data_IF_258713833615
#
_entry.id   IF_258713833615
#
_cell.length_a   1.000
_cell.length_b   1.000
_cell.length_c   1.000
_cell.angle_alpha   90.00
_cell.angle_beta   90.00
_cell.angle_gamma   90.00
#
_symmetry.space_group_name_H-M   'P 1'
#
loop_
_entity.id
_entity.type
_entity.pdbx_description
1 polymer ?
#
# COMPACT_ATOMS: atom_id res chain seq x y z
N UNK A 1 61.66 -4.62 17.09
CA UNK A 1 60.63 -4.79 15.99
C UNK A 1 60.55 -4.31 14.64
N UNK A 2 60.59 -5.04 13.56
CA UNK A 2 60.43 -4.62 12.44
C UNK A 2 59.12 -4.56 11.90
N UNK A 3 59.56 -3.13 11.04
CA UNK A 3 58.79 -2.66 10.15
C UNK A 3 58.91 -3.66 8.48
N UNK A 4 57.63 -4.34 8.21
CA UNK A 4 57.49 -4.86 7.30
C UNK A 4 56.75 -4.06 6.00
N UNK A 5 57.61 -2.88 5.66
CA UNK A 5 57.12 -2.44 4.19
C UNK A 5 56.09 -3.51 3.30
N UNK A 6 55.31 -4.07 3.05
CA UNK A 6 54.67 -5.01 2.28
C UNK A 6 54.60 -4.09 0.47
N UNK A 7 55.91 -3.77 0.19
CA UNK A 7 55.77 -3.62 -1.41
C UNK A 7 55.53 -4.70 -2.31
N UNK A 8 54.01 -4.27 -2.44
CA UNK A 8 53.45 -5.61 -3.50
C UNK A 8 53.64 -4.98 -4.62
N UNK A 9 55.04 -5.07 -5.34
CA UNK A 9 54.93 -5.20 -7.11
C UNK A 9 54.07 -5.69 -7.84
N UNK A 10 53.10 -5.08 -7.41
CA UNK A 10 51.91 -5.90 -9.00
C UNK A 10 52.83 -6.08 -10.39
N UNK A 11 52.92 -6.66 -10.88
CA UNK A 11 53.46 -7.25 -12.29
C UNK A 11 52.05 -7.07 -12.90
N UNK A 12 51.95 -5.58 -13.34
CA UNK A 12 50.57 -5.09 -14.33
C UNK A 12 50.66 -6.19 -15.39
N UNK A 13 50.18 -7.34 -15.56
CA UNK A 13 49.68 -7.40 -16.55
C UNK A 13 48.34 -6.53 -17.08
N UNK A 14 48.06 -6.00 -18.36
CA UNK A 14 47.34 -5.03 -18.44
C UNK A 14 46.09 -5.48 -18.09
N UNK A 15 45.39 -5.43 -16.56
CA UNK A 15 44.00 -5.67 -16.30
C UNK A 15 43.20 -5.24 -17.42
N UNK A 16 42.68 -5.81 -18.35
CA UNK A 16 41.63 -5.48 -18.85
C UNK A 16 40.95 -4.59 -18.19
N UNK A 17 40.60 -3.18 -18.47
CA UNK A 17 39.81 -2.43 -17.95
C UNK A 17 37.99 -2.92 -18.07
N UNK A 18 37.61 -3.35 -17.07
CA UNK A 18 36.44 -4.25 -17.17
C UNK A 18 35.38 -2.92 -17.10
N UNK A 19 34.76 -2.96 -17.79
CA UNK A 19 33.29 -2.03 -18.61
C UNK A 19 32.33 -2.49 -17.05
N UNK A 20 31.77 -1.16 -16.75
CA UNK A 20 30.89 -1.28 -15.61
C UNK A 20 30.08 -0.39 -15.96
N UNK A 21 29.91 0.48 -17.52
CA UNK A 21 29.25 1.25 -18.03
C UNK A 21 27.73 1.03 -17.89
N UNK A 22 26.77 -0.66 -17.67
CA UNK A 22 25.71 -1.13 -17.64
C UNK A 22 25.54 -1.16 -16.27
N UNK A 23 26.35 -0.69 -15.11
CA UNK A 23 25.76 -0.13 -13.89
C UNK A 23 24.34 1.08 -14.17
N UNK A 24 24.73 2.03 -15.06
CA UNK A 24 24.19 3.19 -15.01
C UNK A 24 23.16 2.92 -16.45
N UNK A 25 21.23 3.80 -15.98
CA UNK A 25 20.81 3.70 -16.99
C UNK A 25 21.15 4.20 -18.18
N UNK A 26 21.95 5.13 -18.22
CA UNK A 26 22.22 5.61 -19.54
C UNK A 26 24.08 5.28 -19.18
N UNK A 27 24.39 4.23 -19.89
CA UNK A 27 25.81 3.81 -19.94
C UNK A 27 27.19 4.86 -20.27
N UNK A 28 26.78 5.76 -20.98
CA UNK A 28 27.71 7.25 -21.27
C UNK A 28 27.44 7.78 -20.03
N UNK A 29 26.93 7.52 -19.08
CA UNK A 29 27.27 8.38 -17.64
C UNK A 29 27.74 7.74 -16.26
N UNK A 30 28.66 6.62 -16.87
CA UNK A 30 29.48 5.86 -15.81
C UNK A 30 30.45 6.57 -15.82
N UNK A 31 31.31 6.94 -14.58
CA UNK A 31 32.38 7.61 -14.17
C UNK A 31 33.06 6.69 -13.28
N UNK A 32 34.05 5.70 -14.28
CA UNK A 32 34.85 4.82 -13.20
C UNK A 32 35.99 5.53 -12.12
N UNK A 33 36.24 6.84 -12.76
CA UNK A 33 36.67 7.75 -11.87
C UNK A 33 36.68 8.75 -11.08
N UNK A 34 35.35 8.60 -10.55
CA UNK A 34 34.53 9.19 -9.81
C UNK A 34 35.06 8.32 -8.54
N UNK A 35 34.75 9.47 -7.13
CA UNK A 35 35.27 8.70 -6.05
C UNK A 35 33.42 7.96 -5.25
N UNK A 36 34.09 6.92 -4.72
CA UNK A 36 32.52 5.96 -3.71
C UNK A 36 33.38 6.25 -2.70
N UNK A 37 32.56 7.41 -1.69
CA UNK A 37 33.05 7.36 -0.27
C UNK A 37 31.66 6.76 0.94
N UNK A 38 30.69 5.99 0.47
CA UNK A 38 29.92 5.34 1.03
C UNK A 38 30.18 4.25 1.65
N UNK A 39 30.21 4.70 3.28
CA UNK A 39 30.85 3.55 3.88
C UNK A 39 32.53 3.47 4.48
N UNK A 40 32.62 3.50 3.23
CA UNK A 40 34.47 3.25 3.08
C UNK A 40 35.19 4.70 3.27
N UNK A 41 36.91 4.09 4.15
CA UNK A 41 37.04 5.35 4.87
C UNK A 41 38.76 4.61 4.13
N UNK A 42 40.05 5.08 3.45
CA UNK A 42 39.64 6.10 2.66
C UNK A 42 38.56 5.63 1.56
N UNK A 43 38.06 6.85 0.98
CA UNK A 43 37.33 6.98 -0.16
C UNK A 43 38.06 5.82 -1.55
N UNK A 44 37.34 5.51 -2.35
CA UNK A 44 38.01 4.45 -4.01
C UNK A 44 37.22 5.18 -4.86
N UNK A 45 37.58 4.59 -6.02
CA UNK A 45 37.01 5.21 -7.51
C UNK A 45 35.91 3.68 -7.70
N UNK A 46 34.93 4.88 -7.97
CA UNK A 46 33.71 3.68 -8.92
C UNK A 46 34.27 2.72 -9.59
N UNK A 47 35.30 2.24 -10.39
CA UNK A 47 36.28 1.10 -10.93
C UNK A 47 36.48 0.44 -9.96
N UNK A 48 37.34 0.36 -8.88
CA UNK A 48 37.91 -0.14 -7.83
C UNK A 48 37.03 -0.95 -6.80
N UNK A 49 35.70 0.16 -6.50
CA UNK A 49 34.68 -0.71 -5.84
C UNK A 49 33.62 -1.15 -6.38
N UNK A 50 33.56 -1.33 -7.67
CA UNK A 50 32.75 -2.24 -8.61
C UNK A 50 33.62 -3.81 -8.53
N UNK A 51 34.93 -3.57 -8.93
CA UNK A 51 36.14 -4.60 -8.70
C UNK A 51 35.81 -5.56 -7.50
N UNK A 52 35.56 -4.47 -6.68
CA UNK A 52 35.16 -5.56 -5.09
C UNK A 52 34.12 -5.92 -5.01
N UNK A 53 33.14 -5.28 -5.19
CA UNK A 53 31.85 -6.08 -5.69
C UNK A 53 31.28 -7.31 -6.42
N UNK A 54 32.27 -6.77 -7.63
CA UNK A 54 32.06 -8.19 -8.48
C UNK A 54 32.78 -9.31 -8.44
N UNK A 55 33.34 -9.32 -7.33
CA UNK A 55 34.88 -10.33 -6.79
C UNK A 55 33.96 -11.51 -6.14
N UNK A 56 34.55 -12.57 -6.03
CA UNK A 56 33.77 -13.85 -5.33
C UNK A 56 33.53 -14.03 -4.27
N UNK A 57 32.37 -13.69 -3.85
CA UNK A 57 31.76 -13.99 -2.15
C UNK A 57 31.36 -12.51 -2.33
N UNK A 58 30.96 -11.72 -3.07
CA UNK A 58 30.13 -10.71 -2.84
C UNK A 58 28.92 -10.30 -3.67
N UNK A 59 28.00 -9.74 -3.38
CA UNK A 59 26.75 -9.54 -4.13
C UNK A 59 26.15 -9.64 -5.15
N UNK A 60 27.74 -8.85 -5.84
CA UNK A 60 27.34 -8.66 -7.58
C UNK A 60 28.14 -9.46 -8.30
N UNK A 61 29.09 -10.79 -7.41
CA UNK A 61 29.63 -11.68 -7.81
C UNK A 61 29.49 -12.28 -9.21
N UNK A 62 29.93 -12.57 -10.52
CA UNK A 62 29.26 -13.31 -11.55
C UNK A 62 28.50 -12.32 -12.46
N UNK A 63 28.18 -11.06 -12.02
CA UNK A 63 27.29 -10.42 -12.88
C UNK A 63 28.84 -9.41 -13.92
N UNK A 64 27.78 -9.74 -15.20
CA UNK A 64 28.37 -8.84 -16.64
C UNK A 64 27.91 -7.45 -16.65
N UNK A 65 28.72 -6.41 -16.26
CA UNK A 65 28.25 -5.00 -16.15
C UNK A 65 28.82 -4.10 -18.17
N UNK A 66 29.19 -5.00 -18.35
CA UNK A 66 29.57 -4.71 -20.11
C UNK A 66 27.91 -4.19 -21.05
N UNK A 67 27.23 -5.51 -20.77
CA UNK A 67 25.78 -5.29 -21.17
C UNK A 67 25.11 -4.80 -19.68
N UNK A 68 24.28 -3.73 -20.43
CA UNK A 68 22.75 -3.56 -19.06
C UNK A 68 22.22 -4.55 -18.64
N UNK A 69 22.68 -3.75 -17.24
CA UNK A 69 21.67 -5.06 -15.90
C UNK A 69 20.34 -4.93 -16.53
N UNK A 70 19.93 -6.97 -16.64
CA UNK A 70 18.37 -6.52 -16.40
C UNK A 70 17.63 -6.96 -14.57
N UNK A 71 17.13 -5.44 -14.44
CA UNK A 71 17.39 -5.89 -12.91
C UNK A 71 15.45 -6.36 -12.56
N UNK A 72 14.79 -6.27 -12.98
CA UNK A 72 13.34 -6.71 -12.69
C UNK A 72 13.35 -8.02 -12.00
N UNK A 73 13.96 -8.72 -12.08
CA UNK A 73 14.12 -10.29 -11.49
C UNK A 73 15.18 -9.77 -10.41
N UNK A 74 15.61 -9.20 -10.16
CA UNK A 74 17.11 -9.63 -9.20
C UNK A 74 16.72 -9.11 -7.73
N UNK A 75 17.07 -9.89 -6.91
CA UNK A 75 17.36 -9.96 -5.09
C UNK A 75 17.30 -8.38 -4.92
N UNK A 76 17.02 -8.43 -3.85
CA UNK A 76 16.48 -6.53 -3.06
C UNK A 76 17.75 -6.23 -2.71
N UNK A 77 18.86 -7.57 -2.35
CA UNK A 77 20.61 -7.15 -2.15
C UNK A 77 21.18 -6.49 -3.44
N UNK A 78 20.82 -7.31 -4.44
CA UNK A 78 21.68 -6.89 -5.96
C UNK A 78 20.94 -5.60 -6.13
N UNK A 79 20.20 -5.30 -6.13
CA UNK A 79 19.22 -3.99 -6.44
C UNK A 79 19.35 -3.04 -5.72
N UNK A 80 19.98 -2.94 -4.37
CA UNK A 80 20.18 -1.91 -3.33
C UNK A 80 21.46 -1.75 -3.45
N UNK A 81 22.59 -3.15 -4.22
CA UNK A 81 24.11 -2.53 -4.13
C UNK A 81 24.13 -1.45 -5.45
N UNK A 82 23.42 -1.91 -6.43
CA UNK A 82 23.44 -1.50 -7.66
C UNK A 82 23.11 0.05 -7.51
N UNK A 83 22.12 0.51 -6.89
CA UNK A 83 21.68 1.77 -6.92
C UNK A 83 22.12 2.93 -6.02
N UNK A 84 22.29 2.27 -4.60
CA UNK A 84 23.79 2.87 -3.62
C UNK A 84 24.98 2.58 -4.61
N UNK A 85 25.44 2.23 -5.54
CA UNK A 85 26.58 2.64 -6.02
C UNK A 85 26.73 3.26 -7.25
N UNK A 86 25.20 3.22 -8.12
CA UNK A 86 25.13 4.14 -9.33
C UNK A 86 24.93 5.61 -8.64
N UNK A 87 24.57 5.99 -7.40
CA UNK A 87 24.48 7.24 -7.00
C UNK A 87 25.44 7.74 -6.77
N UNK A 88 27.02 7.62 -6.92
CA UNK A 88 28.10 7.71 -6.88
C UNK A 88 28.40 7.93 -8.34
N UNK A 89 28.34 6.47 -8.56
CA UNK A 89 29.09 6.24 -9.72
C UNK A 89 28.50 6.41 -11.23
N UNK A 90 27.28 7.20 -11.18
CA UNK A 90 25.84 7.40 -12.59
C UNK A 90 25.93 9.15 -12.91
N UNK A 91 26.56 9.34 -13.40
CA UNK A 91 26.55 10.96 -13.94
C UNK A 91 26.91 11.89 -12.76
N UNK A 92 27.11 13.06 -12.89
CA UNK A 92 27.15 14.28 -12.36
C UNK A 92 25.90 15.40 -12.50
N UNK A 93 25.07 15.10 -13.20
CA UNK A 93 23.66 16.17 -13.82
C UNK A 93 22.76 15.95 -13.22
N UNK A 94 21.42 16.24 -13.53
CA UNK A 94 20.19 15.99 -12.80
C UNK A 94 19.81 14.61 -12.38
N UNK A 95 18.91 14.03 -11.47
CA UNK A 95 18.61 12.99 -10.85
C UNK A 95 18.34 12.27 -11.74
N UNK A 96 17.76 12.18 -13.30
CA UNK A 96 17.97 11.23 -13.99
C UNK A 96 19.07 10.55 -14.36
N UNK A 97 19.93 11.33 -14.77
CA UNK A 97 21.30 10.99 -15.44
C UNK A 97 21.76 10.03 -14.35
N UNK A 98 22.12 10.43 -13.05
CA UNK A 98 22.46 9.33 -11.74
C UNK A 98 21.68 8.16 -11.75
N UNK A 99 20.61 7.84 -12.48
CA UNK A 99 19.78 6.35 -11.98
C UNK A 99 20.59 5.00 -12.52
N UNK A 100 20.49 4.44 -11.75
CA UNK A 100 21.19 2.63 -11.95
C UNK A 100 20.33 2.30 -13.23
N UNK A 101 20.93 1.36 -13.71
CA UNK A 101 20.14 -0.31 -14.63
C UNK A 101 19.04 -0.75 -13.79
N UNK A 102 19.04 -0.71 -12.40
CA UNK A 102 18.38 -1.47 -11.74
C UNK A 102 17.02 -0.31 -10.67
N UNK A 103 17.30 1.33 -11.45
CA UNK A 103 16.43 2.59 -11.00
C UNK A 103 15.17 1.66 -11.33
N UNK A 104 13.70 1.91 -10.48
CA UNK A 104 12.83 1.58 -10.95
C UNK A 104 11.94 3.00 -10.27
N UNK A 105 10.90 3.46 -11.01
CA UNK A 105 9.67 4.49 -11.00
C UNK A 105 8.44 3.82 -9.94
N UNK A 106 8.58 4.34 -8.87
CA UNK A 106 7.70 3.70 -7.83
C UNK A 106 6.42 4.42 -7.73
N UNK A 107 6.02 5.97 -8.15
CA UNK A 107 5.77 7.13 -8.39
C UNK A 107 4.43 6.84 -8.70
N UNK A 108 3.83 5.42 -9.28
CA UNK A 108 2.25 5.38 -9.44
C UNK A 108 1.70 3.98 -8.53
N UNK A 109 2.70 4.20 -7.28
CA UNK A 109 2.06 3.76 -5.86
C UNK A 109 1.08 4.95 -5.39
N UNK A 110 1.12 6.19 -5.72
CA UNK A 110 0.06 7.19 -5.54
C UNK A 110 -1.05 7.34 -6.16
N UNK A 111 -1.86 7.76 -6.62
CA UNK A 111 -2.68 8.48 -6.93
C UNK A 111 -2.09 9.31 -8.16
N UNK A 112 -1.60 10.36 -7.34
CA UNK A 112 -1.23 11.62 -8.27
C UNK A 112 0.33 10.80 -8.24
N UNK A 113 0.96 10.61 -9.38
CA UNK A 113 2.45 10.32 -9.34
C UNK A 113 3.26 11.41 -8.76
N UNK A 114 3.43 12.72 -9.26
CA UNK A 114 4.09 13.59 -8.73
C UNK A 114 3.93 14.33 -7.19
N UNK A 115 3.26 13.03 -6.15
CA UNK A 115 3.34 13.14 -4.75
C UNK A 115 3.92 12.55 -4.16
N UNK A 116 4.56 11.31 -4.50
CA UNK A 116 5.46 10.28 -4.44
C UNK A 116 6.40 10.61 -3.91
N UNK A 117 7.16 10.68 -2.87
CA UNK A 117 8.61 10.83 -2.24
C UNK A 117 9.20 10.12 -1.27
N UNK A 118 9.95 9.74 -2.78
CA UNK A 118 11.04 8.26 -2.73
C UNK A 118 12.05 8.32 -1.15
N UNK A 119 12.33 9.36 -0.84
CA UNK A 119 13.27 9.63 0.13
C UNK A 119 12.58 10.29 1.80
N UNK A 120 11.01 9.84 1.44
CA UNK A 120 10.64 9.71 2.88
C UNK A 120 10.33 8.51 3.35
N UNK A 121 10.30 8.67 5.12
CA UNK A 121 10.86 7.54 5.76
C UNK A 121 9.42 7.04 6.06
N UNK A 122 9.67 5.45 5.35
CA UNK A 122 8.21 4.80 6.14
C UNK A 122 8.42 4.56 7.70
N UNK A 123 7.66 4.82 8.02
CA UNK A 123 7.59 5.01 9.57
C UNK A 123 6.95 3.35 9.96
N UNK A 124 7.72 2.15 9.89
CA UNK A 124 7.43 1.17 10.10
C UNK A 124 7.14 0.54 11.58
N UNK A 125 5.80 0.36 11.99
CA UNK A 125 6.04 0.79 13.72
C UNK A 125 7.07 -1.02 14.21
N UNK A 126 7.08 -1.93 13.40
CA UNK A 126 7.70 -2.70 14.09
C UNK A 126 9.39 -3.05 12.95
N UNK A 127 9.24 -2.43 12.71
CA UNK A 127 11.04 -2.72 11.59
C UNK A 127 11.83 -1.15 11.48
N UNK A 128 13.48 -1.55 11.61
CA UNK A 128 13.91 0.39 11.24
C UNK A 128 13.14 0.85 9.88
N UNK A 129 13.48 2.26 10.17
CA UNK A 129 12.73 2.98 9.18
C UNK A 129 14.02 3.32 8.30
N UNK A 130 12.85 2.97 7.14
CA UNK A 130 13.50 2.78 5.41
C UNK A 130 13.00 4.00 4.73
N UNK A 131 13.62 4.47 3.98
CA UNK A 131 12.79 5.26 2.80
C UNK A 131 11.87 4.52 1.65
N UNK A 132 11.35 5.66 1.08
CA UNK A 132 9.81 5.29 0.36
C UNK A 132 10.34 4.31 -0.54
N UNK A 133 11.85 4.44 -1.13
CA UNK A 133 12.10 4.01 -2.25
C UNK A 133 12.56 2.57 -1.84
N UNK A 134 13.33 2.04 -0.87
CA UNK A 134 13.58 1.22 -0.51
C UNK A 134 12.34 0.09 -0.05
N UNK A 135 11.33 0.79 0.96
CA UNK A 135 10.75 -0.21 1.06
C UNK A 135 9.75 -0.64 -0.25
N UNK A 136 9.76 0.14 -1.48
CA UNK A 136 8.93 -0.69 -2.04
C UNK A 136 9.88 -1.24 -2.94
N UNK A 137 11.22 -1.19 -2.76
CA UNK A 137 12.34 -2.35 -3.41
C UNK A 137 12.08 -3.93 -2.91
N UNK A 138 11.93 -3.33 -1.30
CA UNK A 138 11.78 -4.63 -0.80
C UNK A 138 9.84 -5.40 -1.20
N UNK A 139 9.31 -5.12 -1.29
CA UNK A 139 7.71 -4.93 -1.17
C UNK A 139 7.88 -5.64 -2.97
N UNK A 140 8.02 -5.18 -4.00
CA UNK A 140 8.37 -5.87 -5.28
C UNK A 140 9.48 -6.71 -5.73
N UNK A 141 9.97 -7.04 -4.60
CA UNK A 141 11.10 -8.22 -4.45
C UNK A 141 10.62 -9.34 -4.64
N UNK A 142 11.16 -10.76 -5.01
CA UNK A 142 10.65 -11.90 -5.46
C UNK A 142 9.88 -12.35 -4.20
N UNK A 143 8.80 -13.19 -3.56
CA UNK A 143 8.16 -13.96 -2.42
C UNK A 143 7.86 -12.67 -1.50
N UNK A 144 7.60 -11.29 -2.31
CA UNK A 144 6.68 -10.39 -1.29
C UNK A 144 5.44 -9.68 -1.92
N UNK A 145 4.85 -9.45 -1.48
CA UNK A 145 3.03 -9.38 -1.68
C UNK A 145 2.82 -7.85 -2.53
N UNK A 146 3.78 -7.54 -3.45
CA UNK A 146 4.17 -7.15 -4.52
C UNK A 146 5.01 -7.31 -5.64
N UNK A 147 5.62 -8.70 -5.57
CA UNK A 147 6.25 -9.22 -6.31
C UNK A 147 5.58 -9.36 -7.85
N UNK A 148 6.47 -8.61 -8.57
CA UNK A 148 6.34 -8.64 -9.96
C UNK A 148 4.85 -7.87 -10.71
N UNK A 149 5.16 -6.43 -9.64
CA UNK A 149 4.16 -5.53 -10.07
C UNK A 149 4.98 -4.45 -10.78
N UNK A 150 4.34 -3.87 -11.66
CA UNK A 150 5.28 -2.51 -12.07
C UNK A 150 4.22 -1.49 -11.86
N UNK A 151 5.24 0.08 -10.68
CA UNK A 151 4.60 0.62 -10.71
C UNK A 151 5.60 2.18 -11.47
N UNK A 152 5.90 1.77 -12.49
CA UNK A 152 6.30 2.76 -13.63
C UNK A 152 5.70 3.39 -14.64
N UNK A 153 4.45 2.93 -14.78
CA UNK A 153 3.04 3.79 -15.44
C UNK A 153 2.03 3.26 -14.20
N UNK A 154 0.70 3.73 -14.89
CA UNK A 154 -0.55 3.97 -13.85
C UNK A 154 -0.69 2.71 -13.53
N UNK A 155 -1.19 2.30 -12.18
CA UNK A 155 -0.72 0.75 -12.05
C UNK A 155 -2.73 0.64 -11.11
N UNK A 156 -3.16 0.03 -11.81
CA UNK A 156 -4.82 -0.75 -11.36
C UNK A 156 -4.91 -1.55 -10.39
N UNK A 157 -5.37 -0.88 -9.48
CA UNK A 157 -5.55 -2.05 -8.56
C UNK A 157 -7.26 -3.15 -8.80
N UNK A 158 -7.64 -2.95 -9.69
CA UNK A 158 -9.19 -3.83 -10.50
C UNK A 158 -8.39 -5.01 -10.70
N UNK A 159 -9.20 -6.00 -10.10
CA UNK A 159 -8.13 -7.22 -9.91
C UNK A 159 -7.41 -7.84 -8.99
N UNK A 160 -6.51 -6.66 -8.33
CA UNK A 160 -5.84 -7.21 -7.44
C UNK A 160 -6.52 -7.76 -5.97
N UNK A 161 -5.62 -8.40 -5.60
CA UNK A 161 -5.82 -9.24 -4.16
C UNK A 161 -6.16 -8.01 -3.05
N UNK A 162 -6.75 -8.06 -2.30
CA UNK A 162 -6.66 -7.35 -0.80
C UNK A 162 -5.35 -7.03 -0.30
N UNK A 163 -4.82 -8.14 -0.39
CA UNK A 163 -3.01 -7.67 0.17
C UNK A 163 -2.66 -7.07 -0.73
N UNK A 164 -2.71 -6.98 -1.88
CA UNK A 164 -1.97 -6.13 -2.88
C UNK A 164 -2.46 -4.53 -2.45
N UNK A 165 -3.54 -4.48 -2.43
CA UNK A 165 -4.36 -3.07 -1.89
C UNK A 165 -3.98 -2.33 -0.43
N UNK A 166 -4.31 -3.23 0.14
CA UNK A 166 -4.30 -2.93 1.71
C UNK A 166 -2.73 -2.90 1.71
N UNK A 167 -1.76 -2.84 0.96
CA UNK A 167 -0.35 -2.84 0.79
C UNK A 167 0.21 -1.59 0.14
N UNK A 168 -0.68 -1.39 -1.02
CA UNK A 168 -0.33 -0.60 -1.69
C UNK A 168 -0.90 0.94 -0.86
N UNK A 169 -2.03 0.83 -0.22
CA UNK A 169 -2.64 1.81 0.38
C UNK A 169 -1.99 2.39 1.81
N UNK A 170 -1.04 0.90 2.43
CA UNK A 170 -0.60 1.44 3.67
C UNK A 170 1.17 1.88 3.17
N UNK A 171 1.75 1.78 2.25
CA UNK A 171 2.44 2.66 1.70
C UNK A 171 2.82 4.17 1.04
N UNK A 172 1.10 4.15 0.76
CA UNK A 172 0.93 5.43 0.29
C UNK A 172 0.86 6.74 1.35
N UNK A 173 0.23 6.10 2.66
CA UNK A 173 0.42 6.99 3.72
C UNK A 173 1.35 7.53 4.45
N UNK A 174 2.43 7.13 3.89
CA UNK A 174 3.95 7.72 4.21
C UNK A 174 4.66 7.82 3.11
N UNK A 175 4.31 7.67 1.78
CA UNK A 175 4.79 8.06 0.42
C UNK A 175 4.47 8.50 -0.41
N UNK A 176 3.19 8.91 -0.58
CA UNK A 176 2.32 9.85 -1.07
C UNK A 176 1.80 11.26 -0.35
N UNK A 177 2.74 12.25 -0.77
CA UNK A 177 2.69 13.44 -0.31
C UNK A 177 2.63 13.70 1.45
N UNK A 178 3.14 15.58 1.46
CA UNK A 178 2.89 15.60 2.90
C UNK A 178 1.72 16.89 2.69
N UNK A 179 0.37 16.56 2.57
CA UNK A 179 -0.58 17.80 2.22
C UNK A 179 -2.09 17.08 2.17
N UNK A 180 -3.36 17.34 1.55
CA UNK A 180 -4.31 17.23 1.79
C UNK A 180 -4.85 15.65 1.73
N UNK A 181 -6.13 15.20 2.22
CA UNK A 181 -6.15 14.17 2.06
C UNK A 181 -6.08 13.15 0.78
N UNK A 182 -6.22 14.06 -0.29
CA UNK A 182 -6.86 13.38 -1.55
C UNK A 182 -5.06 13.34 -2.05
N UNK A 183 -4.05 14.24 -1.62
CA UNK A 183 -3.03 14.35 -2.19
C UNK A 183 -1.72 12.85 -1.27
N UNK A 184 -2.11 12.36 -0.50
CA UNK A 184 -2.02 11.64 0.10
C UNK A 184 -3.03 10.00 -0.39
N UNK A 185 -3.47 10.00 -1.09
CA UNK A 185 -4.08 8.58 -1.77
C UNK A 185 -3.48 7.57 -2.61
N UNK A 186 -3.39 6.54 -2.13
CA UNK A 186 -2.31 5.18 -2.95
C UNK A 186 -3.54 5.53 -4.15
N UNK A 187 -2.71 4.43 -5.73
CA UNK A 187 -3.32 3.88 -6.73
C UNK A 187 -4.66 3.36 -6.42
N UNK A 188 -4.69 2.44 -5.35
CA UNK A 188 -5.35 1.55 -4.92
C UNK A 188 -7.20 2.29 -4.33
N UNK A 189 -6.95 3.63 -3.87
CA UNK A 189 -7.77 4.62 -2.97
C UNK A 189 -8.84 4.73 -3.81
N UNK A 190 -10.20 4.16 -2.68
CA UNK A 190 -11.50 4.34 -3.18
C UNK A 190 -12.23 5.34 -2.48
N UNK A 191 -12.92 6.41 -3.11
CA UNK A 191 -13.97 6.94 -2.22
C UNK A 191 -15.12 5.94 -1.52
N UNK A 192 -15.24 5.93 -0.34
CA UNK A 192 -16.41 5.47 0.25
C UNK A 192 -17.30 6.81 1.04
N UNK A 193 -16.59 8.15 0.67
CA UNK A 193 -17.30 8.99 1.32
C UNK A 193 -18.62 8.92 1.50
N UNK A 194 -19.60 8.67 0.48
CA UNK A 194 -20.87 8.23 0.02
C UNK A 194 -21.94 7.28 0.86
N UNK A 195 -20.91 6.63 1.90
CA UNK A 195 -21.89 6.26 2.86
C UNK A 195 -22.35 7.29 3.68
N UNK A 196 -21.61 7.83 3.67
CA UNK A 196 -22.01 9.09 5.14
C UNK A 196 -23.66 10.15 4.21
N UNK A 197 -24.36 10.27 5.24
CA UNK A 197 -25.55 11.29 4.65
C UNK A 197 -25.03 12.39 4.00
N UNK A 198 -23.65 13.13 4.52
CA UNK A 198 -23.12 14.08 4.39
C UNK A 198 -21.61 13.49 4.08
N UNK A 199 -21.02 13.64 2.25
CA UNK A 199 -19.80 12.66 2.11
C UNK A 199 -18.71 13.77 2.68
N UNK A 200 -18.46 14.72 3.70
CA UNK A 200 -17.89 15.90 3.73
C UNK A 200 -17.58 15.05 5.41
N UNK A 201 -18.45 14.46 5.86
CA UNK A 201 -18.42 13.93 6.87
C UNK A 201 -17.31 12.42 7.46
N UNK A 202 -17.34 11.85 6.04
CA UNK A 202 -16.42 10.79 5.96
C UNK A 202 -14.76 10.67 6.65
N UNK A 203 -14.40 10.12 7.77
CA UNK A 203 -13.32 10.05 8.24
C UNK A 203 -12.94 8.94 8.29
N UNK A 204 -11.97 8.87 6.96
CA UNK A 204 -11.32 6.99 6.40
C UNK A 204 -10.42 6.81 7.43
N UNK A 205 -9.58 7.73 8.37
CA UNK A 205 -8.39 7.38 9.38
C UNK A 205 -8.78 7.35 10.32
N UNK A 206 -9.99 7.87 10.92
CA UNK A 206 -10.81 7.44 12.09
C UNK A 206 -10.55 5.39 12.07
N UNK A 207 -9.90 5.46 13.65
CA UNK A 207 -10.04 4.54 14.10
C UNK A 207 -11.08 3.47 14.55
N UNK A 208 -11.52 2.33 14.41
CA UNK A 208 -12.74 1.41 14.80
C UNK A 208 -12.34 1.10 16.19
N UNK A 209 -13.40 1.26 17.36
CA UNK A 209 -13.39 0.77 18.35
C UNK A 209 -13.29 -0.77 18.71
N UNK A 210 -13.71 -1.51 17.46
CA UNK A 210 -14.23 -2.65 17.63
C UNK A 210 -13.37 -3.17 16.71
N UNK A 211 -12.58 -2.92 16.23
CA UNK A 211 -11.52 -3.89 15.51
C UNK A 211 -10.61 -2.97 16.07
N UNK A 212 -9.47 -3.33 16.61
CA UNK A 212 -8.72 -2.97 17.28
C UNK A 212 -7.26 -2.36 16.04
N UNK A 213 -6.98 -0.76 15.41
CA UNK A 213 -6.33 -0.61 15.04
C UNK A 213 -6.47 -0.18 13.08
N UNK A 214 -7.66 -0.94 13.15
CA UNK A 214 -8.48 -0.79 11.90
C UNK A 214 -9.29 0.77 11.60
N UNK A 215 -9.07 1.56 10.34
CA UNK A 215 -9.46 2.18 10.37
C UNK A 215 -10.45 2.26 9.41
N UNK A 216 -11.54 2.95 9.24
CA UNK A 216 -12.47 3.31 8.56
C UNK A 216 -12.38 2.95 7.28
N UNK A 217 -11.36 3.53 6.28
CA UNK A 217 -10.92 3.03 4.98
C UNK A 217 -10.76 1.37 4.37
N UNK A 218 -9.77 0.99 5.42
CA UNK A 218 -9.39 -0.22 5.68
C UNK A 218 -10.46 -1.40 5.51
N UNK A 219 -11.57 -0.82 6.76
CA UNK A 219 -12.60 -2.06 6.78
C UNK A 219 -13.50 -2.11 5.76
N UNK A 220 -13.78 -0.68 4.96
CA UNK A 220 -14.94 -0.28 3.81
C UNK A 220 -14.23 -0.96 2.97
N UNK A 221 -12.94 -1.07 2.09
CA UNK A 221 -11.97 -1.84 1.97
C UNK A 221 -12.17 -3.62 1.89
N UNK A 222 -11.85 -4.12 2.67
CA UNK A 222 -12.14 -5.09 3.38
C UNK A 222 -13.62 -5.39 2.39
N UNK A 223 -14.35 -5.25 3.40
CA UNK A 223 -15.76 -5.55 3.27
C UNK A 223 -16.60 -5.54 1.71
N UNK A 224 -15.99 -4.57 0.71
CA UNK A 224 -16.28 -4.31 -0.72
C UNK A 224 -15.36 -5.19 -1.40
N UNK A 225 -14.16 -5.36 -1.33
CA UNK A 225 -13.30 -5.86 -2.26
C UNK A 225 -13.21 -7.52 -1.64
N UNK A 226 -13.35 -8.00 -0.81
CA UNK A 226 -12.80 -9.50 -0.58
C UNK A 226 -13.79 -10.02 -0.94
N UNK A 227 -13.36 -11.13 -1.73
CA UNK A 227 -14.05 -12.48 -2.06
C UNK A 227 -15.35 -12.99 -1.12
N UNK A 228 -16.36 -13.40 -0.86
CA UNK A 228 -17.35 -13.68 0.17
C UNK A 228 -17.25 -12.61 1.57
N UNK A 229 -17.25 -11.39 1.29
CA UNK A 229 -17.46 -10.57 1.70
C UNK A 229 -18.69 -9.79 1.98
N UNK A 230 -19.94 -9.07 2.98
CA UNK A 230 -21.21 -8.96 2.61
C UNK A 230 -21.31 -7.52 1.85
N UNK A 231 -20.23 -6.66 1.46
CA UNK A 231 -20.62 -5.98 0.41
C UNK A 231 -19.65 -5.89 -0.78
N UNK A 232 -19.16 -7.45 -1.22
CA UNK A 232 -18.63 -7.53 -1.97
C UNK A 232 -19.20 -7.29 -3.75
N UNK A 233 -18.36 -6.42 -4.35
CA UNK A 233 -19.18 -5.72 -5.47
C UNK A 233 -20.07 -5.06 -5.39
N UNK A 234 -20.40 -4.26 -4.31
CA UNK A 234 -21.40 -2.79 -4.25
C UNK A 234 -20.50 -2.05 -4.46
N UNK A 235 -21.37 -0.58 -5.18
CA UNK A 235 -20.92 0.31 -5.49
C UNK A 235 -21.25 1.74 -4.50
N UNK A 236 -20.16 2.32 -4.06
CA UNK A 236 -20.17 3.39 -3.45
C UNK A 236 -19.76 4.56 -3.70
N UNK A 237 -20.13 4.42 -5.30
CA UNK A 237 -19.54 5.88 -6.03
C UNK A 237 -20.46 7.04 -5.86
N UNK A 238 -21.70 7.10 -4.93
CA UNK A 238 -22.33 8.11 -5.44
C UNK A 238 -23.56 7.41 -4.23
N UNK A 239 -24.36 8.57 -3.48
CA UNK A 239 -25.13 8.50 -2.68
C UNK A 239 -26.22 7.82 -2.94
N UNK A 240 -26.93 7.51 -4.25
CA UNK A 240 -27.98 6.45 -4.66
C UNK A 240 -27.25 5.51 -5.23
N UNK A 241 -26.12 5.45 -5.53
CA UNK A 241 -25.79 3.70 -5.78
C UNK A 241 -25.48 2.71 -4.08
N UNK A 242 -24.84 3.97 -3.44
CA UNK A 242 -24.67 3.42 -1.71
C UNK A 242 -25.75 2.71 -1.00
N UNK A 243 -26.90 4.13 -0.83
CA UNK A 243 -28.61 3.36 -0.92
C UNK A 243 -28.88 2.26 -1.37
N UNK A 244 -28.74 2.66 -2.64
CA UNK A 244 -29.41 1.29 -3.38
C UNK A 244 -28.53 -0.16 -3.19
N UNK A 245 -27.51 -0.08 -2.43
CA UNK A 245 -26.63 -1.48 -1.79
C UNK A 245 -27.04 -1.87 -0.49
N UNK A 246 -27.50 -0.82 0.18
CA UNK A 246 -28.37 -0.93 1.62
C UNK A 246 -29.49 -1.90 1.45
N UNK A 247 -30.27 -1.82 0.38
CA UNK A 247 -31.44 -2.44 0.20
C UNK A 247 -31.33 -3.79 -0.43
N UNK A 248 -29.82 -3.71 -0.94
CA UNK A 248 -29.89 -5.22 -1.76
C UNK A 248 -30.06 -6.33 -1.01
N UNK A 249 -30.63 -7.60 -1.19
CA UNK A 249 -30.71 -8.44 -0.29
C UNK A 249 -29.13 -9.23 0.45
N UNK A 250 -28.90 -9.87 1.54
CA UNK A 250 -27.56 -9.94 1.88
C UNK A 250 -27.49 -11.47 0.55
N UNK A 251 -26.28 -12.12 1.16
CA UNK A 251 -26.07 -13.43 0.62
C UNK A 251 -26.53 -14.42 1.88
N UNK A 252 -26.89 -15.25 1.14
CA UNK A 252 -27.49 -16.14 2.39
C UNK A 252 -26.55 -16.88 3.50
N UNK A 253 -26.89 -16.47 4.64
CA UNK A 253 -26.07 -16.09 6.00
C UNK A 253 -25.28 -15.63 6.54
N UNK A 254 -25.43 -14.31 5.64
CA UNK A 254 -24.32 -12.99 5.87
C UNK A 254 -25.89 -11.94 6.74
N UNK A 255 -24.99 -11.24 7.52
CA UNK A 255 -25.73 -9.89 7.89
C UNK A 255 -26.41 -8.81 6.86
N UNK A 256 -27.75 -8.15 7.08
CA UNK A 256 -28.42 -7.58 5.74
C UNK A 256 -27.68 -6.32 5.74
N UNK A 257 -27.06 -5.88 4.32
CA UNK A 257 -26.10 -5.40 4.09
C UNK A 257 -26.27 -3.65 4.61
N UNK A 258 -27.74 -3.09 5.18
CA UNK A 258 -27.91 -2.04 5.51
C UNK A 258 -27.33 -1.82 6.96
N UNK A 259 -27.35 -2.90 7.99
CA UNK A 259 -27.06 -3.07 9.13
C UNK A 259 -25.33 -3.20 9.11
N UNK A 260 -24.59 -3.82 7.82
CA UNK A 260 -23.35 -3.61 7.84
C UNK A 260 -22.78 -2.07 7.43
N UNK A 261 -23.39 -1.47 6.69
CA UNK A 261 -23.31 0.35 6.56
C UNK A 261 -23.26 1.05 7.35
N UNK A 262 -24.96 0.20 8.54
CA UNK A 262 -25.15 1.21 9.48
C UNK A 262 -24.04 1.38 10.69
N UNK A 263 -23.71 -0.14 11.16
CA UNK A 263 -22.49 -0.38 12.28
C UNK A 263 -21.36 0.16 11.32
N UNK A 264 -20.52 0.65 9.77
CA UNK A 264 -19.59 0.97 9.92
C UNK A 264 -20.15 2.72 9.58
N UNK A 265 -20.47 3.23 9.17
CA UNK A 265 -20.44 4.80 8.83
C UNK A 265 -21.26 5.21 10.62
N UNK A 266 -22.08 4.75 11.35
CA UNK A 266 -22.46 5.30 12.70
C UNK A 266 -21.66 4.71 13.92
N UNK A 267 -22.13 3.83 14.26
CA UNK A 267 -21.47 2.71 15.50
C UNK A 267 -19.45 2.44 15.13
N UNK A 268 -19.40 2.33 13.90
CA UNK A 268 -18.07 3.21 13.78
C UNK A 268 -17.09 4.25 13.82
N UNK A 269 -18.33 5.13 14.05
CA UNK A 269 -17.77 6.60 14.02
C UNK A 269 -16.89 7.00 12.71
N UNK A 270 -17.19 6.01 11.27
CA UNK A 270 -16.64 6.92 10.03
C UNK A 270 -17.40 7.74 9.50
N UNK A 271 -18.49 8.09 10.16
CA UNK A 271 -19.82 9.46 9.58
C UNK A 271 -18.97 10.63 10.77
N UNK A 272 -18.72 11.44 10.52
CA UNK A 272 -18.25 11.99 11.99
C UNK A 272 -19.50 13.46 12.30
N UNK A 273 -20.60 13.02 11.33
CA UNK A 273 -22.24 13.58 12.23
C UNK A 273 -22.77 12.40 12.53
N UNK A 274 -22.42 11.14 12.77
CA UNK A 274 -23.21 10.08 12.80
C UNK A 274 -24.60 9.44 12.29
N UNK A 275 -24.59 9.92 11.02
CA UNK A 275 -25.67 9.50 10.15
C UNK A 275 -24.80 9.10 8.80
N UNK A 276 -25.42 7.76 8.64
CA UNK A 276 -25.11 6.60 6.92
C UNK A 276 -25.88 6.46 6.02
N UNK A 277 -26.06 6.63 5.07
CA UNK A 277 -26.93 6.65 3.89
C UNK A 277 -28.17 5.24 4.12
N UNK A 278 -27.94 4.82 5.30
CA UNK A 278 -28.95 3.55 5.39
C UNK A 278 -29.21 3.93 6.70
N UNK A 279 -29.46 5.17 7.41
CA UNK A 279 -29.95 5.03 8.37
C UNK A 279 -31.36 4.91 8.50
N UNK A 280 -32.03 5.81 7.69
CA UNK A 280 -33.52 5.58 7.43
C UNK A 280 -34.11 3.95 7.00
N UNK A 281 -33.40 3.16 6.77
CA UNK A 281 -33.95 2.10 6.35
C UNK A 281 -33.77 0.81 7.46
N UNK A 282 -32.97 1.58 8.54
CA UNK A 282 -32.49 1.30 9.46
C UNK A 282 -34.07 1.13 10.78
N UNK A 283 -34.34 2.63 10.19
CA UNK A 283 -35.46 2.97 11.47
C UNK A 283 -36.90 1.81 10.83
N UNK A 284 -36.92 2.20 9.30
CA UNK A 284 -38.26 1.38 8.86
C UNK A 284 -38.06 0.19 9.66
N UNK A 285 -37.43 -0.60 9.58
CA UNK A 285 -37.19 -1.84 9.62
C UNK A 285 -37.82 -1.75 11.32
N UNK A 286 -36.97 -1.21 12.23
CA UNK A 286 -37.06 -1.66 13.31
C UNK A 286 -38.80 -1.14 13.97
N UNK A 287 -39.18 -0.25 13.40
CA UNK A 287 -40.32 0.47 14.10
C UNK A 287 -41.49 -0.39 13.31
N UNK A 288 -40.90 -1.40 11.89
CA UNK A 288 -42.06 -2.28 11.59
C UNK A 288 -42.16 -3.90 12.53
N UNK A 289 -41.34 -3.89 12.94
CA UNK A 289 -40.92 -5.24 13.69
C UNK A 289 -41.26 -5.32 14.93
N UNK A 290 -41.41 -3.85 15.61
CA UNK A 290 -41.40 -3.50 16.81
C UNK A 290 -43.35 -3.41 17.21
N UNK A 291 -43.56 -2.58 15.72
CA UNK A 291 -44.94 -2.85 15.57
C UNK A 291 -45.77 -3.87 15.34
N UNK A 292 -45.05 -4.63 14.17
CA UNK A 292 -46.01 -6.47 13.86
C UNK A 292 -45.71 -7.39 15.01
N UNK A 293 -44.69 -7.13 15.96
CA UNK A 293 -44.93 -7.56 17.46
C UNK A 293 -45.84 -7.77 18.29
N UNK A 294 -46.19 -6.69 18.46
CA UNK A 294 -47.27 -6.14 19.57
C UNK A 294 -49.02 -6.29 18.80
N UNK A 295 -48.96 -5.98 17.49
CA UNK A 295 -50.33 -5.99 17.01
C UNK A 295 -50.68 -7.33 16.96
N UNK A 296 -49.96 -8.66 17.01
CA UNK A 296 -50.28 -9.91 16.22
C UNK A 296 -50.74 -10.89 17.36
N UNK A 297 -50.73 -10.64 18.66
CA UNK A 297 -50.81 -11.15 20.07
C UNK A 297 -51.96 -10.63 20.58
N UNK A 298 -52.97 -9.41 20.29
CA UNK A 298 -54.14 -8.71 21.34
C UNK A 298 -55.27 -9.00 20.07
N UNK A 299 -55.21 -9.78 18.63
CA UNK A 299 -56.57 -9.70 18.22
C UNK A 299 -57.06 -10.95 17.74
N UNK A 300 -56.87 -12.27 19.53
CA UNK A 300 -57.78 -13.67 19.09
C UNK A 300 -58.17 -13.95 20.23
N UNK A 301 -58.12 -13.48 21.34
CA UNK A 301 -58.64 -14.36 22.58
C UNK A 301 -59.69 -13.09 23.66
N UNK A 302 -60.63 -12.46 22.90
CA UNK A 302 -61.69 -12.20 23.91
C UNK A 302 -62.93 -12.44 23.11
N UNK A 303 -63.33 -13.67 23.44
CA UNK A 303 -64.59 -14.52 23.58
C UNK A 303 -64.10 -15.74 24.50
N UNK A 304 -65.63 -15.74 25.29
CA UNK A 304 -65.40 -17.18 26.05
C UNK A 304 -64.41 -16.71 27.54
N UNK A 305 -65.16 -15.94 28.45
CA UNK A 305 -65.19 -16.42 30.08
C UNK A 305 -65.79 -15.01 30.70
N UNK A 306 -66.69 -15.02 30.69
CA UNK A 306 -67.80 -14.22 31.79
C UNK A 306 -69.30 -14.66 31.87
N UNK A 307 -69.62 -15.81 31.67
CA UNK A 307 -70.39 -16.30 32.34
C UNK A 307 -69.92 -17.56 33.59
N UNK A 308 -70.25 -17.20 34.71
CA UNK A 308 -70.58 -17.58 36.30
C UNK A 308 -69.97 -16.63 37.42
N UNK A 309 -71.44 -16.23 38.10
CA UNK A 309 -70.96 -15.84 39.30
C UNK A 309 -71.41 -14.17 39.22
N UNK A 310 -72.59 -13.60 39.82
CA UNK A 310 -73.62 -14.25 40.78
C UNK A 310 -74.29 -13.17 41.24
N UNK A 311 -75.68 -13.60 41.30
CA UNK A 311 -77.12 -12.19 41.47
C UNK A 311 -76.65 -12.11 43.05
N UNK A 312 -77.01 -10.98 43.96
CA UNK A 312 -77.49 -10.11 44.98
C UNK A 312 -78.21 -8.79 45.10
#
# INVERSE_FOLDING_TARGET
MRCAALCLALLAAPAVAQDYSGLCMTPANYQGGAMYDHEISPAVTCDAIMAHWTSSGNTLAGYDFSVGLHCPLESYDVKNVVNIVASYCCGTGDAASRRSACWADYSHVCATPANYQGSAMYACPTCSSVTCDVMMAQYTSSGQTLAGKDFSSAFSCSGETHMVRVTVDDIAKYCCGTGDAASQRSACWVDHSYLCADPSTWAPSTVSDQQAGTTCIQLMNYLTQEPGEGLEGDDFSSASTARESCTKSPAPGKDPRWAMVHHVGVDLKCCSSGDSVCSDIYSDVVDSATLGGRVASAVGVVSVFAVLLGLH
#
